data_IF_951358018709
#
_entry.id   IF_951358018709
#
_cell.length_a   1.000
_cell.length_b   1.000
_cell.length_c   1.000
_cell.angle_alpha   90.00
_cell.angle_beta   90.00
_cell.angle_gamma   90.00
#
_symmetry.space_group_name_H-M   'P 1'
#
loop_
_entity.id
_entity.type
_entity.pdbx_description
1 polymer ?
#
# COMPACT_ATOMS: atom_id res chain seq x y z
N UNK A 1 -5.35 8.58 1.95
CA UNK A 1 -4.31 7.96 1.23
C UNK A 1 -3.31 9.38 1.36
N UNK A 2 -3.49 10.86 1.16
CA UNK A 2 -2.03 11.79 1.27
C UNK A 2 -1.66 11.66 3.03
N UNK A 3 -2.81 11.32 3.46
CA UNK A 3 -2.13 11.77 5.22
C UNK A 3 -1.52 10.19 5.70
N UNK A 4 -2.01 9.44 4.81
CA UNK A 4 -0.98 7.82 4.98
C UNK A 4 0.22 8.25 4.43
N UNK A 5 0.51 8.35 3.42
CA UNK A 5 1.33 8.70 2.98
C UNK A 5 2.64 9.95 3.84
N UNK A 6 2.03 10.91 3.98
CA UNK A 6 2.66 11.42 4.57
C UNK A 6 3.41 10.97 6.27
N UNK A 7 2.34 10.29 7.10
CA UNK A 7 2.82 9.67 7.82
C UNK A 7 3.98 8.15 7.63
N UNK A 8 3.67 7.97 6.71
CA UNK A 8 4.73 6.55 6.02
C UNK A 8 6.41 7.50 5.91
N UNK A 9 6.51 8.56 5.66
CA UNK A 9 7.20 9.36 5.08
C UNK A 9 7.92 9.85 6.68
N UNK A 10 7.10 10.11 7.13
CA UNK A 10 7.36 10.82 8.70
C UNK A 10 8.26 9.33 9.33
N UNK A 11 8.14 8.26 9.25
CA UNK A 11 8.31 7.26 9.91
C UNK A 11 10.19 6.99 9.34
N UNK A 12 10.12 7.15 7.78
CA UNK A 12 11.53 7.70 7.41
C UNK A 12 12.08 9.03 7.35
N UNK A 13 11.85 9.34 8.57
CA UNK A 13 12.59 10.75 8.94
C UNK A 13 12.80 11.97 7.91
N UNK A 14 11.36 12.00 7.27
CA UNK A 14 11.26 12.78 5.81
C UNK A 14 9.90 13.96 6.71
N UNK A 15 10.90 14.74 7.59
CA UNK A 15 9.73 15.38 8.49
C UNK A 15 9.22 16.76 7.88
N UNK A 16 7.82 17.43 8.22
CA UNK A 16 7.01 18.77 7.80
C UNK A 16 7.38 19.14 6.38
N UNK A 17 7.24 17.76 5.62
CA UNK A 17 6.78 18.11 3.98
C UNK A 17 5.42 18.80 3.96
N UNK A 18 5.64 19.81 2.78
CA UNK A 18 4.41 20.69 2.15
C UNK A 18 4.27 21.33 1.05
N UNK A 19 2.78 21.07 0.83
CA UNK A 19 3.38 21.49 -1.04
C UNK A 19 3.72 20.68 -1.79
N UNK A 20 4.17 21.04 -3.11
CA UNK A 20 5.15 20.36 -4.14
C UNK A 20 5.69 19.46 -3.61
N UNK A 21 6.59 19.68 -3.03
CA UNK A 21 7.78 18.65 -2.06
C UNK A 21 7.34 17.62 -1.42
N UNK A 22 6.12 17.95 -1.08
CA UNK A 22 5.45 16.94 -0.19
C UNK A 22 4.58 16.15 -1.38
N UNK A 23 3.92 16.41 -2.13
CA UNK A 23 3.41 16.01 -3.33
C UNK A 23 4.81 14.65 -4.06
N UNK A 24 5.89 15.38 -4.51
CA UNK A 24 6.22 14.89 -5.36
C UNK A 24 7.47 13.44 -4.62
N UNK A 25 7.32 13.70 -3.29
CA UNK A 25 7.94 12.69 -2.31
C UNK A 25 6.61 11.79 -2.04
N UNK A 26 5.58 12.11 -2.17
CA UNK A 26 4.46 10.94 -1.73
C UNK A 26 4.57 10.33 -3.07
N UNK A 27 4.50 10.84 -4.48
CA UNK A 27 4.95 10.40 -6.17
C UNK A 27 5.70 9.17 -5.96
N UNK A 28 7.22 9.69 -5.32
CA UNK A 28 7.98 8.61 -5.12
C UNK A 28 7.66 7.46 -4.55
N UNK A 29 7.00 7.81 -3.81
CA UNK A 29 6.68 5.75 -2.97
C UNK A 29 5.84 5.46 -3.42
N UNK A 30 4.43 6.02 -3.68
CA UNK A 30 3.17 5.68 -4.46
C UNK A 30 2.77 5.56 -5.94
N UNK A 31 3.70 6.08 -6.64
CA UNK A 31 3.26 6.47 -7.84
C UNK A 31 3.43 5.14 -9.22
N UNK A 32 4.23 4.01 -8.68
CA UNK A 32 3.81 2.60 -9.52
C UNK A 32 4.04 1.44 -8.74
N UNK A 33 3.16 0.59 -9.25
CA UNK A 33 2.49 -0.74 -8.88
C UNK A 33 1.14 -0.87 -8.79
N UNK A 34 0.41 0.36 -9.00
CA UNK A 34 -0.91 0.60 -8.87
C UNK A 34 -1.65 -0.50 -9.98
N UNK A 35 -2.98 -0.35 -9.81
CA UNK A 35 -3.73 -1.08 -11.01
C UNK A 35 -4.16 -0.36 -12.90
N UNK A 36 -2.67 1.01 -12.46
CA UNK A 36 -2.88 1.43 -14.13
C UNK A 36 -2.15 1.20 -15.00
N UNK A 37 -1.91 2.02 -15.98
CA UNK A 37 -1.19 1.60 -16.67
C UNK A 37 0.21 2.11 -16.70
N UNK A 38 0.17 3.35 -15.73
CA UNK A 38 1.49 4.29 -15.82
C UNK A 38 2.24 4.29 -14.94
N UNK A 39 3.49 3.83 -14.12
CA UNK A 39 4.33 3.87 -13.05
C UNK A 39 5.07 4.99 -13.59
N UNK A 40 5.17 5.38 -12.12
CA UNK A 40 6.22 7.02 -12.19
C UNK A 40 7.32 6.67 -10.85
N UNK A 41 8.72 6.62 -11.79
CA UNK A 41 9.59 6.59 -10.82
C UNK A 41 10.48 7.65 -11.02
N UNK A 42 11.74 7.98 -10.05
CA UNK A 42 12.43 9.24 -9.62
C UNK A 42 13.41 9.28 -11.08
N UNK A 43 13.77 8.04 -11.33
CA UNK A 43 14.76 8.09 -12.36
C UNK A 43 14.41 6.78 -13.41
N UNK A 44 15.27 6.75 -14.60
CA UNK A 44 15.36 5.45 -15.42
C UNK A 44 15.93 4.03 -14.49
N UNK A 45 16.89 4.10 -13.86
CA UNK A 45 17.50 3.76 -13.46
C UNK A 45 16.71 2.91 -12.20
N UNK A 46 15.90 3.51 -11.44
CA UNK A 46 14.65 3.12 -10.47
C UNK A 46 14.31 2.28 -11.39
N UNK A 47 13.75 2.61 -12.31
CA UNK A 47 12.28 1.82 -13.07
C UNK A 47 12.89 0.72 -13.61
N UNK A 48 14.09 0.64 -13.92
CA UNK A 48 14.72 -0.68 -14.68
C UNK A 48 15.06 -1.78 -13.51
N UNK A 49 15.34 -1.23 -12.57
CA UNK A 49 15.80 -1.87 -11.64
C UNK A 49 14.38 -2.30 -10.29
N UNK A 50 13.42 -1.41 -10.82
CA UNK A 50 12.25 -2.22 -10.16
C UNK A 50 11.53 -3.24 -10.95
N UNK A 51 11.73 -3.45 -12.70
CA UNK A 51 11.11 -4.31 -13.28
C UNK A 51 11.67 -5.18 -13.68
N UNK A 52 13.17 -5.62 -13.16
CA UNK A 52 13.92 -6.30 -13.39
C UNK A 52 14.21 -7.31 -12.10
N UNK A 53 13.75 -6.29 -10.62
CA UNK A 53 13.65 -7.00 -9.22
C UNK A 53 12.35 -6.58 -9.03
N UNK A 54 10.85 -7.38 -9.34
CA UNK A 54 10.07 -6.59 -9.40
C UNK A 54 9.69 -6.97 -7.19
N UNK A 55 8.68 -6.42 -6.62
CA UNK A 55 8.91 -6.63 -4.79
C UNK A 55 8.16 -7.86 -4.79
N UNK A 56 8.51 -8.90 -3.83
CA UNK A 56 7.80 -9.92 -4.19
C UNK A 56 6.28 -9.90 -3.51
N UNK A 57 5.45 -10.66 -4.70
CA UNK A 57 3.85 -10.49 -3.88
C UNK A 57 3.48 -11.92 -2.47
N UNK A 58 3.81 -11.15 -1.66
CA UNK A 58 3.73 -11.83 -0.16
C UNK A 58 2.36 -10.83 0.72
N UNK A 59 1.46 -11.96 1.57
CA UNK A 59 0.98 -11.31 2.67
C UNK A 59 1.68 -11.59 3.90
N UNK A 60 1.45 -10.61 4.77
CA UNK A 60 2.31 -10.31 6.26
C UNK A 60 0.68 -10.83 7.00
N UNK A 61 1.03 -11.16 8.01
CA UNK A 61 0.27 -11.53 9.25
C UNK A 61 0.32 -10.13 9.98
N UNK A 62 -0.58 -9.07 9.99
CA UNK A 62 -1.32 -8.25 10.64
C UNK A 62 -1.24 -8.76 12.47
N UNK A 63 -1.54 -9.47 12.81
CA UNK A 63 -1.39 -9.85 14.15
C UNK A 63 -1.43 -11.38 14.49
N UNK A 64 -1.34 -11.95 15.45
CA UNK A 64 -1.62 -13.25 15.59
C UNK A 64 -2.82 -13.53 16.33
N UNK A 65 -3.43 -12.46 16.62
CA UNK A 65 -4.82 -12.22 16.86
C UNK A 65 -6.57 -12.04 16.61
N UNK A 66 -5.83 -12.03 15.33
CA UNK A 66 -7.01 -11.67 14.25
C UNK A 66 -7.88 -12.96 13.93
N UNK A 67 -8.78 -13.54 14.49
CA UNK A 67 -10.46 -13.54 13.80
C UNK A 67 -11.14 -12.63 13.60
N UNK A 68 -10.88 -11.61 13.38
CA UNK A 68 -11.48 -10.79 13.46
C UNK A 68 -12.21 -10.84 11.43
N UNK A 69 -13.23 -10.08 11.09
CA UNK A 69 -13.90 -9.91 10.08
C UNK A 69 -13.32 -9.43 9.36
N UNK A 70 -13.19 -8.89 8.04
CA UNK A 70 -13.19 -7.68 7.31
C UNK A 70 -13.58 -5.77 7.73
N UNK A 71 -14.96 -6.18 8.85
CA UNK A 71 -15.77 -5.33 9.38
C UNK A 71 -14.68 -4.81 10.21
N UNK A 72 -14.40 -5.84 11.28
CA UNK A 72 -13.58 -5.18 12.19
C UNK A 72 -12.19 -4.84 11.98
N UNK A 73 -11.27 -5.17 11.07
CA UNK A 73 -9.99 -4.80 9.89
C UNK A 73 -10.68 -3.26 9.85
N UNK A 74 -11.51 -3.03 8.82
CA UNK A 74 -12.04 -1.57 8.84
C UNK A 74 -11.70 -0.21 9.89
N UNK A 75 -12.63 -1.19 11.09
CA UNK A 75 -13.00 -0.54 12.31
C UNK A 75 -11.47 -0.67 13.13
N UNK A 76 -10.57 -1.17 12.69
CA UNK A 76 -9.51 -1.41 13.08
C UNK A 76 -8.33 -0.20 12.26
N UNK A 77 -8.41 -0.21 11.03
CA UNK A 77 -7.61 0.70 10.19
C UNK A 77 -7.74 1.76 10.61
N UNK A 78 -9.10 2.32 10.95
CA UNK A 78 -9.58 3.61 11.21
C UNK A 78 -8.29 4.06 12.52
N UNK A 79 -8.28 3.41 13.05
CA UNK A 79 -7.86 3.55 14.36
C UNK A 79 -6.20 3.39 14.80
N UNK A 80 -5.44 2.49 13.93
CA UNK A 80 -4.65 2.00 13.83
C UNK A 80 -3.57 1.91 12.36
N UNK A 81 -4.23 2.89 11.39
CA UNK A 81 -3.20 3.09 10.50
C UNK A 81 -2.07 2.65 10.47
N UNK A 82 -0.97 3.59 11.28
CA UNK A 82 0.07 3.84 11.47
C UNK A 82 1.00 2.26 11.35
N UNK A 83 0.20 1.38 12.33
CA UNK A 83 0.58 0.21 12.64
C UNK A 83 0.66 -0.77 11.00
N UNK A 84 -0.82 -0.28 10.17
CA UNK A 84 -0.79 -0.93 8.90
C UNK A 84 0.68 -0.82 7.98
N UNK A 85 0.38 1.10 7.68
CA UNK A 85 1.68 1.59 7.08
C UNK A 85 3.49 0.68 7.48
N UNK A 86 3.77 0.70 8.79
CA UNK A 86 4.92 0.36 9.14
C UNK A 86 4.66 -1.34 8.61
N UNK A 87 3.32 -1.96 8.48
CA UNK A 87 4.00 -3.71 8.39
C UNK A 87 3.84 -3.84 6.67
N UNK A 88 3.24 -3.10 5.99
CA UNK A 88 3.21 -2.85 4.84
C UNK A 88 3.85 -2.28 3.98
N UNK A 89 4.30 -0.88 4.38
CA UNK A 89 4.27 -0.08 3.92
C UNK A 89 3.25 0.89 2.95
N UNK A 90 3.79 1.69 1.97
CA UNK A 90 2.69 2.66 1.16
C UNK A 90 1.91 2.23 0.43
N UNK A 91 0.47 2.14 0.13
CA UNK A 91 -0.11 1.48 -0.99
C UNK A 91 -0.13 2.07 -1.66
N UNK A 92 -0.01 1.99 -3.46
CA UNK A 92 -0.65 2.42 -4.52
C UNK A 92 -1.04 3.57 -4.32
N UNK A 93 -1.32 4.25 -5.63
CA UNK A 93 -2.32 5.41 -5.60
C UNK A 93 -3.55 4.40 -6.34
N UNK A 94 -4.98 5.04 -5.67
CA UNK A 94 -5.64 4.72 -6.49
C UNK A 94 -7.16 5.65 -6.38
N UNK A 95 -7.27 6.58 -7.60
CA UNK A 95 -7.52 7.75 -8.08
C UNK A 95 -9.03 7.91 -7.24
N UNK A 96 -9.69 9.17 -7.06
CA UNK A 96 -10.71 9.18 -6.63
C UNK A 96 -11.26 9.99 -5.66
N UNK A 97 -12.39 10.18 -4.91
CA UNK A 97 -12.56 11.35 -4.10
C UNK A 97 -12.77 10.25 -2.82
N UNK A 98 -13.64 9.64 -2.99
CA UNK A 98 -13.65 8.43 -1.47
C UNK A 98 -12.14 7.44 -1.26
N UNK A 99 -11.92 7.74 0.24
CA UNK A 99 -10.58 7.06 0.57
C UNK A 99 -10.81 5.54 0.23
N UNK A 100 -9.49 4.86 -0.49
CA UNK A 100 -9.52 3.72 -0.99
C UNK A 100 -8.15 3.24 -1.06
N UNK A 101 -8.08 1.86 -1.07
CA UNK A 101 -6.36 1.12 -0.63
C UNK A 101 -6.56 0.13 -1.68
N UNK A 102 -5.29 -0.11 -1.60
CA UNK A 102 -5.42 -1.28 -2.54
C UNK A 102 -4.33 -2.01 -2.28
N UNK A 103 -5.14 -3.55 -1.99
CA UNK A 103 -4.30 -4.78 -0.97
C UNK A 103 -4.58 -5.95 -1.39
N UNK A 104 -3.55 -6.34 -1.07
CA UNK A 104 -3.17 -7.77 -1.68
C UNK A 104 -4.08 -8.93 -0.58
N UNK A 105 -4.91 -9.92 -0.30
CA UNK A 105 -5.46 -11.10 0.66
C UNK A 105 -5.38 -12.34 -0.20
N UNK A 106 -5.63 -13.04 0.75
CA UNK A 106 -5.95 -14.78 0.05
C UNK A 106 -7.00 -14.89 -0.91
N UNK A 107 -6.94 -15.81 -1.82
CA UNK A 107 -7.88 -16.11 -3.09
C UNK A 107 -8.95 -16.49 -2.00
N UNK A 108 -9.12 -17.59 -1.15
CA UNK A 108 -9.86 -18.22 -0.49
C UNK A 108 -10.81 -17.40 0.90
N UNK A 109 -10.03 -16.15 0.89
CA UNK A 109 -10.85 -14.72 1.58
C UNK A 109 -9.86 -14.64 2.95
N UNK A 110 -10.49 -13.75 3.85
CA UNK A 110 -9.59 -12.85 4.55
C UNK A 110 -9.40 -13.92 5.80
N UNK A 111 -8.54 -14.14 5.99
CA UNK A 111 -7.29 -14.65 6.59
C UNK A 111 -6.80 -14.01 7.98
N UNK A 112 -6.88 -12.72 8.14
CA UNK A 112 -5.68 -11.85 8.95
C UNK A 112 -4.63 -11.65 8.39
N UNK A 113 -4.21 -11.63 7.17
CA UNK A 113 -3.02 -11.85 6.10
C UNK A 113 -3.38 -10.42 4.94
N UNK A 114 -2.65 -9.92 4.64
CA UNK A 114 -2.89 -8.80 4.13
C UNK A 114 -1.34 -8.44 2.85
N UNK A 115 -1.17 -8.20 2.12
CA UNK A 115 0.15 -7.65 1.63
C UNK A 115 -0.44 -6.50 0.43
N UNK A 116 0.62 -5.79 -0.07
CA UNK A 116 0.97 -4.72 -1.00
C UNK A 116 0.57 -5.31 -2.67
N UNK A 117 -0.72 -4.51 -3.54
CA UNK A 117 -0.36 -5.47 -4.61
C UNK A 117 0.82 -5.20 -5.57
N UNK A 118 1.54 -6.26 -6.44
CA UNK A 118 2.56 -5.89 -7.16
C UNK A 118 1.65 -6.40 -8.46
N UNK A 119 2.64 -6.51 -9.72
CA UNK A 119 2.12 -6.59 -10.72
C UNK A 119 2.39 -8.27 -11.13
N UNK A 120 2.90 -8.58 -10.53
CA UNK A 120 3.00 -10.02 -10.61
C UNK A 120 1.41 -10.87 -9.72
N UNK A 121 1.15 -11.56 -11.09
CA UNK A 121 -0.04 -12.68 -10.35
C UNK A 121 0.76 -14.12 -9.62
N UNK A 122 0.35 -14.37 -8.52
CA UNK A 122 0.29 -15.06 -7.42
C UNK A 122 -0.83 -16.07 -7.16
N UNK A 123 -0.05 -17.04 -7.45
CA UNK A 123 -1.39 -18.23 -6.94
C UNK A 123 -1.59 -18.28 -5.69
N UNK A 124 -2.86 -18.34 -5.23
CA UNK A 124 -3.45 -17.70 -4.44
C UNK A 124 -3.57 -16.50 -3.45
N UNK A 125 -3.56 -15.28 -4.17
CA UNK A 125 -3.27 -13.85 -3.55
C UNK A 125 -4.69 -13.33 -4.65
N UNK A 126 -5.09 -12.36 -4.08
CA UNK A 126 -6.07 -12.15 -4.75
C UNK A 126 -6.12 -10.38 -4.15
N UNK A 127 -6.24 -9.34 -5.65
CA UNK A 127 -5.95 -7.51 -4.94
C UNK A 127 -7.19 -7.27 -5.21
N UNK A 128 -7.65 -6.81 -4.24
CA UNK A 128 -8.67 -6.44 -3.44
C UNK A 128 -8.57 -4.40 -3.48
N UNK A 129 -9.80 -3.53 -4.01
CA UNK A 129 -9.90 -2.31 -3.56
C UNK A 129 -10.87 -2.42 -2.40
N UNK A 130 -10.23 -1.83 -1.37
CA UNK A 130 -11.28 -1.36 0.33
C UNK A 130 -11.56 0.12 -0.09
N UNK A 131 -12.47 0.43 0.17
CA UNK A 131 -13.23 1.30 -0.31
C UNK A 131 -14.07 1.66 1.46
N UNK A 132 -13.83 3.16 1.78
CA UNK A 132 -14.09 3.29 3.11
C UNK A 132 -15.59 5.03 3.02
#
# INVERSE_FOLDING_TARGET
QRNLALKYLKTKGKNNLRGFIADWEILKISGHGGIGHLDLFETDAKAENWYANPPKHQLNTISDELGFSLKEFIGWFEDDVELLIQTIGPTPSVGGAIPKLLLSIPSSGWDGRIGLPTRQTTPGITDIVLKF
#
